data_IF_523927716699
#
_entry.id   IF_523927716699
#
_cell.length_a   1.000
_cell.length_b   1.000
_cell.length_c   1.000
_cell.angle_alpha   90.00
_cell.angle_beta   90.00
_cell.angle_gamma   90.00
#
_symmetry.space_group_name_H-M   'P 1'
#
loop_
_entity.id
_entity.type
_entity.pdbx_description
1 polymer ?
#
# COMPACT_ATOMS: atom_id res chain seq x y z
N UNK A 1 8.73 20.18 -1.22
CA UNK A 1 8.17 18.90 -1.67
C UNK A 1 8.63 17.99 -2.66
N UNK A 2 9.62 17.30 -3.11
CA UNK A 2 9.13 17.04 -4.64
C UNK A 2 7.96 16.41 -5.17
N UNK A 3 7.61 16.57 -6.31
CA UNK A 3 6.35 16.48 -6.99
C UNK A 3 6.90 15.05 -7.24
N UNK A 4 6.78 13.74 -6.63
CA UNK A 4 6.59 12.63 -6.83
C UNK A 4 5.69 12.47 -7.56
N UNK A 5 5.66 11.74 -9.03
CA UNK A 5 5.09 11.42 -9.88
C UNK A 5 5.43 9.62 -9.44
N UNK A 6 4.02 9.45 -9.02
CA UNK A 6 3.20 7.90 -8.58
C UNK A 6 3.41 6.91 -10.00
N UNK A 7 4.21 5.81 -9.93
CA UNK A 7 4.40 4.94 -11.72
C UNK A 7 2.72 4.07 -11.32
N UNK A 8 2.07 3.91 -10.03
CA UNK A 8 0.87 3.01 -10.02
C UNK A 8 -0.22 4.10 -8.74
N UNK A 9 -0.47 5.12 -9.52
CA UNK A 9 -1.38 6.16 -8.47
C UNK A 9 -2.26 5.52 -7.77
N UNK A 10 -3.46 4.88 -8.35
CA UNK A 10 -4.44 4.07 -7.69
C UNK A 10 -4.03 3.15 -6.11
N UNK A 11 -2.64 2.40 -6.37
CA UNK A 11 -2.88 1.81 -5.01
C UNK A 11 -1.77 2.48 -4.29
N UNK A 12 -0.57 3.18 -5.09
CA UNK A 12 0.31 4.03 -4.45
C UNK A 12 0.08 4.57 -3.53
N UNK A 13 -1.06 5.71 -3.92
CA UNK A 13 -1.55 7.13 -2.93
C UNK A 13 -1.97 6.41 -1.92
N UNK A 14 -2.88 5.34 -1.54
CA UNK A 14 -3.64 5.19 0.32
C UNK A 14 -2.76 4.83 0.20
N UNK A 15 -1.67 3.71 -0.06
CA UNK A 15 -0.25 3.27 0.51
C UNK A 15 0.69 4.47 0.80
N UNK A 16 0.96 5.10 0.44
CA UNK A 16 2.00 6.53 0.68
C UNK A 16 1.39 7.23 1.77
N UNK A 17 0.00 7.12 1.86
CA UNK A 17 -0.87 7.73 2.78
C UNK A 17 -0.71 7.05 4.65
N UNK A 18 -0.62 5.76 4.17
CA UNK A 18 -0.57 4.34 5.81
C UNK A 18 0.79 5.51 6.17
N UNK A 19 2.04 4.95 5.17
CA UNK A 19 3.47 5.08 5.40
C UNK A 19 3.62 6.49 6.28
N UNK A 20 3.21 7.72 6.02
CA UNK A 20 3.44 9.42 6.45
C UNK A 20 2.34 9.26 7.95
N UNK A 21 1.40 8.65 7.97
CA UNK A 21 0.87 9.09 8.85
C UNK A 21 1.22 8.57 10.86
N UNK A 22 1.37 9.62 11.58
CA UNK A 22 1.83 9.76 12.13
C UNK A 22 0.75 9.52 13.92
N UNK A 23 -0.54 9.28 13.34
CA UNK A 23 -1.73 9.14 14.65
C UNK A 23 -2.44 7.87 14.59
N UNK A 24 -1.92 7.04 15.54
CA UNK A 24 -1.93 5.45 15.84
C UNK A 24 -3.33 5.37 15.31
N UNK A 25 -4.78 6.04 15.82
CA UNK A 25 -5.80 5.95 15.77
C UNK A 25 -5.71 6.09 13.93
N UNK A 26 -5.80 6.58 13.06
CA UNK A 26 -5.67 6.87 11.68
C UNK A 26 -4.68 6.06 11.09
N UNK A 27 -3.52 5.79 11.61
CA UNK A 27 -3.11 5.03 10.72
C UNK A 27 -3.60 3.37 10.62
N UNK A 28 -4.29 3.20 11.34
CA UNK A 28 -4.99 1.65 11.12
C UNK A 28 -6.08 1.77 10.57
N UNK A 29 -6.86 2.91 9.82
CA UNK A 29 -7.66 3.20 9.03
C UNK A 29 -6.77 3.59 7.79
N UNK A 30 -6.23 4.05 7.19
CA UNK A 30 -5.19 4.12 6.65
C UNK A 30 -4.48 3.09 5.85
N UNK A 31 -4.13 2.12 6.97
CA UNK A 31 -3.58 1.10 6.49
C UNK A 31 -4.47 -0.30 6.06
N UNK A 32 -5.85 -0.12 6.21
CA UNK A 32 -6.70 -1.05 6.17
C UNK A 32 -7.40 -0.27 4.51
N UNK A 33 -7.32 0.71 4.25
CA UNK A 33 -7.39 1.41 2.61
C UNK A 33 -6.67 1.31 1.84
N UNK A 34 -5.38 1.20 1.97
CA UNK A 34 -3.83 1.07 1.63
C UNK A 34 -3.79 -0.66 1.44
N UNK A 35 -4.08 -1.89 1.99
CA UNK A 35 -4.35 -2.92 1.55
C UNK A 35 -5.40 -3.33 1.08
N UNK A 36 -6.93 -2.65 0.92
CA UNK A 36 -7.53 -3.09 0.34
C UNK A 36 -7.41 -2.66 -1.86
N UNK A 37 -6.55 -1.56 -1.78
CA UNK A 37 -6.34 -1.05 -2.84
C UNK A 37 -5.75 -1.87 -3.69
N UNK A 38 -4.48 -2.35 -2.88
CA UNK A 38 -3.83 -3.28 -3.21
C UNK A 38 -4.09 -4.43 -3.49
N UNK A 39 -4.74 -5.19 -2.56
CA UNK A 39 -5.33 -6.55 -2.76
C UNK A 39 -6.07 -6.21 -4.30
N UNK A 40 -7.05 -5.34 -4.52
CA UNK A 40 -7.71 -4.89 -5.27
C UNK A 40 -7.03 -4.85 -6.98
N UNK A 41 -5.91 -4.04 -6.66
CA UNK A 41 -5.17 -3.76 -7.75
C UNK A 41 -4.71 -5.67 -8.49
N UNK A 42 -4.33 -5.88 -6.91
CA UNK A 42 -3.28 -7.53 -7.46
C UNK A 42 -3.89 -8.44 -8.03
N UNK A 43 -5.74 -8.73 -7.89
CA UNK A 43 -6.60 -9.42 -8.26
C UNK A 43 -6.89 -8.90 -10.41
N UNK A 44 -6.95 -7.43 -10.04
CA UNK A 44 -7.18 -6.81 -11.72
C UNK A 44 -5.82 -7.23 -12.39
N UNK A 45 -4.60 -7.30 -11.80
CA UNK A 45 -3.38 -7.95 -12.48
C UNK A 45 -3.11 -9.28 -13.18
N UNK A 46 -4.22 -10.36 -12.22
CA UNK A 46 -4.22 -11.57 -12.76
C UNK A 46 -4.60 -12.06 -14.04
N UNK A 47 -5.72 -10.96 -14.68
CA UNK A 47 -5.94 -10.94 -16.13
C UNK A 47 -4.94 -10.37 -17.25
N UNK A 48 -3.54 -10.08 -16.98
CA UNK A 48 -2.76 -9.23 -17.62
C UNK A 48 -1.35 -9.33 -17.85
N UNK A 49 -1.10 -9.95 -18.86
CA UNK A 49 0.28 -10.34 -19.16
C UNK A 49 1.97 -9.90 -18.66
N UNK A 50 1.72 -8.57 -18.59
CA UNK A 50 2.49 -7.90 -18.64
C UNK A 50 3.36 -6.66 -17.22
N UNK A 51 2.65 -7.34 -15.92
CA UNK A 51 2.72 -6.49 -14.82
C UNK A 51 4.02 -7.01 -14.03
N UNK A 52 5.23 -7.94 -14.34
CA UNK A 52 6.26 -8.43 -13.47
C UNK A 52 6.28 -7.07 -12.25
N UNK A 53 6.43 -6.41 -12.42
CA UNK A 53 7.18 -4.73 -12.14
C UNK A 53 6.25 -4.36 -11.02
N UNK A 54 4.38 -4.41 -11.58
CA UNK A 54 3.76 -3.98 -10.43
C UNK A 54 3.54 -5.01 -9.21
N UNK A 55 3.49 -6.48 -9.69
CA UNK A 55 3.35 -7.68 -8.76
C UNK A 55 4.23 -7.62 -7.81
N UNK A 56 5.72 -6.99 -8.06
CA UNK A 56 6.51 -6.98 -6.69
C UNK A 56 6.48 -5.61 -6.17
N UNK A 57 6.09 -4.66 -6.63
CA UNK A 57 5.68 -3.73 -6.06
C UNK A 57 4.84 -3.49 -4.97
N UNK A 58 3.96 -4.36 -5.59
CA UNK A 58 2.14 -4.80 -4.26
C UNK A 58 2.92 -5.80 -3.55
N UNK A 59 3.45 -6.44 -3.31
CA UNK A 59 3.69 -7.43 -2.50
C UNK A 59 4.80 -6.74 -2.02
N UNK A 60 5.91 -6.14 -2.21
CA UNK A 60 6.67 -5.34 -0.84
C UNK A 60 5.57 -4.50 -0.22
N UNK A 61 5.00 -3.82 -0.44
CA UNK A 61 3.63 -2.53 -0.44
C UNK A 61 2.94 -3.46 0.47
N UNK A 62 2.46 -4.64 0.40
CA UNK A 62 1.44 -5.40 1.40
C UNK A 62 2.43 -6.08 2.69
N UNK A 63 3.73 -6.21 2.57
CA UNK A 63 4.37 -6.96 3.76
C UNK A 63 4.75 -5.34 4.43
N UNK A 64 4.99 -4.45 3.70
CA UNK A 64 5.19 -2.93 4.67
C UNK A 64 4.33 -3.02 5.32
N UNK A 65 2.67 -2.63 4.68
CA UNK A 65 1.83 -2.66 5.54
C UNK A 65 1.42 -3.43 6.69
N UNK A 66 1.77 -4.73 6.38
CA UNK A 66 1.39 -5.97 7.47
C UNK A 66 2.37 -5.36 8.97
N UNK A 67 3.84 -5.20 8.66
CA UNK A 67 4.85 -4.91 9.45
C UNK A 67 4.73 -3.84 10.61
N UNK A 68 3.91 -3.07 9.72
CA UNK A 68 3.69 -1.27 10.23
C UNK A 68 2.33 -1.60 10.72
N UNK A 69 1.70 -2.35 10.79
CA UNK A 69 0.43 -2.49 11.39
C UNK A 69 0.93 -3.29 12.36
N UNK A 70 1.70 -4.45 12.75
CA UNK A 70 2.31 -5.01 13.60
C UNK A 70 2.98 -3.96 14.90
N UNK A 71 3.60 -3.05 14.34
CA UNK A 71 4.37 -2.05 15.09
C UNK A 71 3.27 -1.02 16.15
N UNK A 72 1.71 -0.99 15.72
CA UNK A 72 1.39 -0.39 16.55
C UNK A 72 -0.03 -0.96 17.37
N UNK A 73 0.37 -2.43 17.26
CA UNK A 73 -0.58 -3.50 18.01
C UNK A 73 0.24 -4.05 18.79
N UNK A 74 1.84 -3.62 19.29
CA UNK A 74 2.56 -3.84 20.11
C UNK A 74 2.83 -3.77 21.38
N UNK A 75 1.92 -2.41 21.44
CA UNK A 75 1.59 -1.27 22.42
C UNK A 75 0.44 -1.62 23.01
#
# INVERSE_FOLDING_TARGET
MRNVVLKYPIWQKPYRAAVIETNPKLLKQKIAGAEQAAILRLKQLQNSADNHHELIALTDALTALKILGETIWAE
#
